data_IF_616468988007
#
_entry.id   IF_616468988007
#
_cell.length_a   1.000
_cell.length_b   1.000
_cell.length_c   1.000
_cell.angle_alpha   90.00
_cell.angle_beta   90.00
_cell.angle_gamma   90.00
#
_symmetry.space_group_name_H-M   'P 1'
#
loop_
_entity.id
_entity.type
_entity.pdbx_description
1 polymer ?
#
# COMPACT_ATOMS: atom_id res chain seq x y z
N UNK A 1 -23.43 12.08 -43.89
CA UNK A 1 -22.64 11.27 -44.06
C UNK A 1 -21.49 11.51 -43.33
N UNK A 2 -20.93 11.33 -42.01
CA UNK A 2 -19.59 11.67 -41.57
C UNK A 2 -18.84 10.90 -41.82
N UNK A 3 -17.72 11.89 -42.81
CA UNK A 3 -16.35 11.94 -43.47
C UNK A 3 -15.82 10.39 -42.53
N UNK A 4 -15.08 9.54 -43.46
CA UNK A 4 -14.44 8.30 -42.82
C UNK A 4 -13.04 8.80 -42.07
N UNK A 5 -13.06 10.18 -42.32
CA UNK A 5 -11.46 11.37 -41.82
C UNK A 5 -11.69 10.94 -40.15
N UNK A 6 -12.95 11.76 -39.95
CA UNK A 6 -12.64 11.91 -38.59
C UNK A 6 -12.66 10.58 -37.53
N UNK A 7 -13.23 9.59 -37.73
CA UNK A 7 -13.30 8.30 -36.95
C UNK A 7 -11.87 7.84 -37.10
N UNK A 8 -10.74 8.13 -37.88
CA UNK A 8 -10.26 7.47 -38.13
C UNK A 8 -8.97 7.96 -36.86
N UNK A 9 -9.02 9.66 -36.75
CA UNK A 9 -8.27 10.20 -35.74
C UNK A 9 -8.56 9.88 -34.58
N UNK A 10 -10.23 10.17 -34.11
CA UNK A 10 -10.21 9.74 -32.93
C UNK A 10 -9.48 8.23 -32.82
N UNK A 11 -9.90 7.38 -33.48
CA UNK A 11 -9.25 5.94 -33.14
C UNK A 11 -7.27 5.86 -32.98
N UNK A 12 -6.62 6.80 -34.00
CA UNK A 12 -5.24 7.13 -33.76
C UNK A 12 -4.91 8.03 -32.28
N UNK A 13 -6.08 8.52 -31.73
CA UNK A 13 -5.52 9.27 -30.74
C UNK A 13 -6.17 8.23 -29.56
N UNK A 14 -6.73 7.69 -29.31
CA UNK A 14 -7.24 6.26 -28.47
C UNK A 14 -5.53 5.49 -27.96
N UNK A 15 -4.88 4.82 -29.49
CA UNK A 15 -3.73 4.21 -29.43
C UNK A 15 -2.55 5.38 -28.47
N UNK A 16 -2.56 6.19 -28.56
CA UNK A 16 -1.40 7.27 -28.18
C UNK A 16 -1.64 7.08 -26.99
N UNK A 17 -2.72 6.72 -25.75
CA UNK A 17 -2.60 7.41 -24.40
C UNK A 17 -2.40 5.66 -23.85
N UNK A 18 -2.66 4.41 -24.69
CA UNK A 18 -2.62 2.94 -24.10
C UNK A 18 -1.11 2.64 -23.67
N UNK A 19 0.07 3.59 -24.41
CA UNK A 19 1.22 2.98 -23.88
C UNK A 19 1.30 3.14 -22.41
N UNK A 20 1.11 2.18 -21.75
CA UNK A 20 1.36 2.18 -20.21
C UNK A 20 2.87 2.34 -20.18
N UNK A 21 3.84 1.99 -21.08
CA UNK A 21 5.39 2.27 -21.14
C UNK A 21 5.88 2.59 -21.81
N UNK A 22 7.24 3.32 -21.51
CA UNK A 22 7.68 4.07 -22.92
C UNK A 22 9.04 3.39 -23.45
N UNK A 23 9.14 2.99 -24.67
CA UNK A 23 10.61 2.41 -25.11
C UNK A 23 10.91 1.93 -24.37
N UNK A 24 11.60 0.71 -24.17
CA UNK A 24 12.74 -0.07 -23.29
C UNK A 24 12.01 -0.26 -21.97
N UNK A 25 10.58 0.41 -21.39
CA UNK A 25 10.69 0.38 -20.27
C UNK A 25 10.09 -1.14 -19.69
N UNK A 26 10.06 -2.26 -20.51
CA UNK A 26 9.41 -3.72 -19.90
C UNK A 26 10.69 -4.09 -19.47
N UNK A 27 12.06 -3.77 -20.49
CA UNK A 27 13.10 -3.95 -20.34
C UNK A 27 13.84 -3.71 -18.82
N UNK A 28 13.84 -2.32 -18.67
CA UNK A 28 14.11 -1.41 -17.59
C UNK A 28 13.80 -1.97 -16.23
N UNK A 29 12.01 -2.19 -16.24
CA UNK A 29 11.50 -2.73 -15.17
C UNK A 29 11.90 -4.43 -14.94
N UNK A 30 11.97 -4.87 -15.98
CA UNK A 30 12.44 -6.46 -15.25
C UNK A 30 13.74 -6.42 -14.59
N UNK A 31 14.64 -5.39 -14.82
CA UNK A 31 16.28 -5.19 -14.05
C UNK A 31 15.82 -4.44 -12.87
N UNK A 32 14.63 -4.03 -12.24
CA UNK A 32 14.21 -2.83 -10.70
C UNK A 32 15.05 -1.59 -11.15
N UNK A 33 15.11 -1.21 -12.26
CA UNK A 33 15.24 0.06 -12.85
C UNK A 33 13.61 0.73 -13.22
N UNK A 34 13.53 2.15 -12.90
CA UNK A 34 12.41 3.19 -13.50
C UNK A 34 12.02 2.14 -14.78
N UNK A 35 10.89 2.46 -15.32
CA UNK A 35 9.70 2.35 -16.56
C UNK A 35 10.64 3.44 -17.30
N UNK A 36 10.25 4.87 -16.90
CA UNK A 36 10.52 6.06 -17.10
C UNK A 36 11.99 6.20 -16.86
N UNK A 37 13.01 6.74 -17.82
CA UNK A 37 14.40 7.34 -17.56
C UNK A 37 14.09 8.82 -16.47
N UNK A 38 13.01 9.55 -16.46
CA UNK A 38 13.26 10.51 -15.78
C UNK A 38 12.56 10.16 -14.56
N UNK A 39 11.93 9.42 -13.99
CA UNK A 39 11.69 9.23 -12.61
C UNK A 39 12.28 9.30 -11.50
N UNK A 40 13.36 8.53 -11.53
CA UNK A 40 14.17 8.03 -10.30
C UNK A 40 15.94 7.66 -11.28
N UNK A 41 16.64 7.73 -10.20
CA UNK A 41 18.12 7.01 -10.47
C UNK A 41 19.43 8.13 -10.59
N UNK A 42 20.07 7.72 -11.11
CA UNK A 42 21.13 8.69 -10.86
C UNK A 42 21.52 9.95 -11.84
N UNK A 43 20.92 9.60 -13.07
CA UNK A 43 20.40 10.40 -13.98
C UNK A 43 19.57 12.07 -13.78
N UNK A 44 18.38 11.71 -13.04
CA UNK A 44 17.60 12.59 -12.23
C UNK A 44 17.98 13.13 -11.16
N UNK A 45 18.64 12.08 -9.89
CA UNK A 45 18.60 12.61 -8.91
C UNK A 45 19.65 13.42 -8.48
N UNK A 46 20.91 12.92 -9.26
CA UNK A 46 22.14 13.97 -8.93
C UNK A 46 22.02 15.25 -9.09
N UNK A 47 22.72 16.41 -8.98
CA UNK A 47 22.97 17.69 -9.24
C UNK A 47 23.45 17.45 -10.62
N UNK A 48 22.63 18.29 -11.72
CA UNK A 48 23.32 18.70 -13.24
C UNK A 48 24.95 19.35 -13.05
N UNK A 49 24.92 20.18 -12.32
CA UNK A 49 26.46 20.93 -12.38
C UNK A 49 26.86 21.11 -10.80
N UNK A 50 27.94 21.20 -10.33
CA UNK A 50 28.73 21.37 -9.06
C UNK A 50 29.74 22.97 -9.53
N UNK A 51 29.81 23.96 -8.60
CA UNK A 51 30.75 24.82 -8.79
C UNK A 51 32.31 24.24 -8.26
N UNK A 52 33.11 24.38 -8.79
CA UNK A 52 34.61 23.66 -8.42
C UNK A 52 35.00 24.43 -7.12
N UNK A 53 35.40 23.74 -6.03
CA UNK A 53 35.88 24.46 -5.16
C UNK A 53 34.71 24.61 -4.26
N UNK A 54 33.77 23.81 -4.12
CA UNK A 54 32.15 24.21 -3.53
C UNK A 54 31.81 22.83 -3.85
N UNK A 55 31.06 22.17 -2.29
CA UNK A 55 30.24 21.27 -2.38
C UNK A 55 29.03 21.13 -3.37
N UNK A 56 28.95 19.48 -3.74
CA UNK A 56 28.17 19.73 -4.60
C UNK A 56 26.86 20.54 -3.85
N UNK A 57 25.84 20.90 -4.75
CA UNK A 57 24.66 21.17 -4.40
C UNK A 57 23.70 19.91 -4.04
N UNK A 58 22.70 19.87 -3.02
CA UNK A 58 21.86 19.59 -2.24
C UNK A 58 20.63 18.95 -4.01
N UNK A 59 20.06 20.15 -4.18
CA UNK A 59 19.31 20.38 -5.53
C UNK A 59 19.43 21.35 -6.82
N UNK A 60 19.50 21.10 -7.68
CA UNK A 60 19.82 21.64 -8.81
C UNK A 60 18.68 22.45 -9.33
N UNK A 61 17.72 21.74 -9.10
CA UNK A 61 16.04 21.99 -10.02
C UNK A 61 15.08 21.92 -8.72
N UNK A 62 13.94 22.65 -8.80
CA UNK A 62 12.91 22.70 -8.29
C UNK A 62 11.94 21.36 -8.24
N UNK A 63 12.46 20.16 -9.45
CA UNK A 63 11.66 19.30 -9.73
C UNK A 63 11.79 18.14 -8.78
N UNK A 64 13.56 18.19 -8.85
CA UNK A 64 14.40 17.33 -7.51
C UNK A 64 13.93 17.97 -5.78
N UNK A 65 13.77 19.12 -5.76
CA UNK A 65 13.30 19.47 -4.34
C UNK A 65 11.77 19.16 -3.81
N UNK A 66 10.68 18.95 -5.02
CA UNK A 66 9.88 18.49 -4.87
C UNK A 66 9.77 17.03 -5.13
N UNK A 67 10.31 16.45 -5.59
CA UNK A 67 9.93 14.83 -5.31
C UNK A 67 10.78 14.37 -3.82
N UNK A 68 11.80 14.74 -3.14
CA UNK A 68 12.47 14.73 -2.27
C UNK A 68 11.26 14.93 -1.06
N UNK A 69 10.60 16.42 -1.38
CA UNK A 69 9.03 16.44 -0.05
C UNK A 69 8.29 15.80 -0.26
N UNK A 70 7.93 14.98 -1.59
CA UNK A 70 6.49 14.22 -1.69
C UNK A 70 7.28 12.76 -0.82
N UNK A 71 8.36 12.16 -1.23
CA UNK A 71 8.77 11.09 -1.04
C UNK A 71 9.29 11.41 0.96
N UNK A 72 9.47 12.19 1.65
CA UNK A 72 9.48 12.45 2.94
C UNK A 72 8.20 12.46 3.00
N UNK A 73 7.02 13.22 2.54
CA UNK A 73 5.67 12.63 2.98
C UNK A 73 5.12 11.44 3.07
N UNK A 74 5.60 10.88 1.56
CA UNK A 74 5.14 9.09 1.48
C UNK A 74 5.57 8.41 2.75
N UNK A 75 7.19 8.57 2.98
CA UNK A 75 7.33 7.58 4.53
C UNK A 75 6.66 7.66 5.28
N UNK A 76 6.82 8.85 5.58
CA UNK A 76 5.93 9.30 6.81
C UNK A 76 4.32 8.90 7.29
N UNK A 77 3.43 8.70 5.98
CA UNK A 77 2.53 8.29 6.05
C UNK A 77 2.43 6.95 6.46
N UNK A 78 3.39 6.01 5.40
CA UNK A 78 3.87 5.02 5.32
C UNK A 78 4.28 4.55 7.33
N UNK A 79 4.84 5.20 7.57
CA UNK A 79 5.22 5.16 9.00
C UNK A 79 3.60 5.03 9.91
N UNK A 80 3.05 5.58 9.49
CA UNK A 80 1.71 6.73 10.42
C UNK A 80 0.84 4.78 10.20
N UNK A 81 0.92 4.63 8.96
CA UNK A 81 -0.50 3.66 8.68
C UNK A 81 0.17 2.10 9.48
N UNK A 82 1.22 2.17 9.30
CA UNK A 82 1.83 0.89 9.90
C UNK A 82 1.87 0.92 11.63
N UNK A 83 2.21 2.19 12.27
CA UNK A 83 1.61 1.94 13.23
C UNK A 83 0.17 1.74 13.87
N UNK A 84 -0.98 2.34 13.04
CA UNK A 84 -2.10 2.17 13.89
C UNK A 84 -2.69 0.50 13.10
N UNK A 85 -1.96 0.08 12.53
CA UNK A 85 -2.17 -1.45 12.21
C UNK A 85 -1.78 -2.20 12.96
N UNK A 86 -0.70 -1.64 13.81
CA UNK A 86 -0.04 -2.19 15.30
C UNK A 86 -0.71 -2.13 16.17
N UNK A 87 -1.46 -0.69 16.42
CA UNK A 87 -2.18 -0.59 17.68
C UNK A 87 -3.44 -0.89 17.70
N UNK A 88 -4.55 -1.25 16.38
CA UNK A 88 -5.44 -2.12 16.23
C UNK A 88 -5.40 -3.29 15.99
N UNK A 89 -4.21 -3.87 15.83
CA UNK A 89 -4.06 -5.46 16.20
C UNK A 89 -4.19 -5.62 17.99
N UNK A 90 -3.25 -4.62 18.61
CA UNK A 90 -3.16 -5.11 20.08
C UNK A 90 -4.57 -4.60 20.79
N UNK A 91 -5.24 -3.71 20.29
CA UNK A 91 -6.45 -3.30 20.65
C UNK A 91 -7.66 -4.69 20.55
N UNK A 92 -7.60 -5.21 19.60
CA UNK A 92 -8.48 -5.95 18.85
C UNK A 92 -7.76 -7.19 19.90
N UNK A 93 -7.00 -7.98 20.01
CA UNK A 93 -6.11 -8.70 21.15
C UNK A 93 -6.68 -8.45 22.73
N UNK A 94 -6.67 -7.27 22.89
CA UNK A 94 -7.24 -7.21 24.54
C UNK A 94 -8.74 -7.49 24.34
N UNK A 95 -9.48 -6.96 23.47
CA UNK A 95 -10.82 -7.25 23.38
C UNK A 95 -11.64 -8.60 23.37
N UNK A 96 -10.46 -9.52 22.50
CA UNK A 96 -10.52 -10.91 22.54
C UNK A 96 -10.69 -11.47 23.73
N UNK A 97 -9.32 -11.03 24.70
CA UNK A 97 -8.91 -11.74 25.95
C UNK A 97 -9.76 -10.99 27.07
N UNK A 98 -10.87 -9.46 27.00
CA UNK A 98 -11.70 -9.27 27.81
C UNK A 98 -12.77 -10.19 27.97
N UNK A 99 -13.32 -10.17 26.48
CA UNK A 99 -14.63 -11.36 25.72
C UNK A 99 -14.78 -12.31 26.44
N UNK A 100 -13.55 -13.32 26.55
CA UNK A 100 -13.13 -14.32 26.75
C UNK A 100 -13.10 -14.47 28.37
N UNK A 101 -12.64 -13.54 29.26
CA UNK A 101 -12.33 -13.68 30.47
C UNK A 101 -14.08 -13.06 30.79
N UNK A 102 -15.02 -12.49 30.20
CA UNK A 102 -16.21 -12.13 30.31
C UNK A 102 -17.15 -13.62 30.68
N UNK A 103 -16.70 -14.51 29.14
CA UNK A 103 -17.47 -15.08 29.14
C UNK A 103 -16.99 -16.68 30.17
N UNK A 104 -15.66 -16.76 30.73
CA UNK A 104 -15.31 -17.66 31.70
C UNK A 104 -16.17 -17.55 32.83
N UNK A 105 -16.11 -16.24 33.43
CA UNK A 105 -16.52 -15.75 34.29
C UNK A 105 -18.55 -15.93 34.86
N UNK A 106 -19.01 -15.47 33.28
CA UNK A 106 -20.42 -16.12 33.31
C UNK A 106 -20.40 -17.16 33.40
N UNK A 107 -19.62 -18.31 32.63
CA UNK A 107 -19.80 -19.62 32.64
C UNK A 107 -19.78 -20.04 34.15
N UNK A 108 -18.84 -19.97 34.71
CA UNK A 108 -18.57 -20.31 36.41
C UNK A 108 -19.84 -19.63 37.05
N UNK A 109 -20.97 -18.66 36.99
CA UNK A 109 -21.59 -18.38 37.69
C UNK A 109 -23.13 -18.57 37.02
N UNK A 110 -23.02 -19.29 36.00
CA UNK A 110 -24.27 -20.24 35.90
C UNK A 110 -24.58 -21.09 36.49
N UNK A 111 -25.78 -21.73 36.88
CA UNK A 111 -26.09 -22.91 37.69
C UNK A 111 -25.87 -23.99 36.53
N UNK A 112 -25.94 -24.80 37.11
CA UNK A 112 -25.55 -26.17 36.27
C UNK A 112 -27.24 -26.79 35.82
N UNK A 113 -26.76 -26.89 34.28
CA UNK A 113 -28.44 -27.47 33.86
C UNK A 113 -28.37 -28.95 34.58
N UNK A 114 -29.96 -29.00 35.30
CA UNK A 114 -30.40 -29.87 35.75
C UNK A 114 -31.51 -31.32 34.94
N UNK A 115 -30.66 -32.62 34.72
CA UNK A 115 -31.15 -33.38 33.70
C UNK A 115 -29.89 -34.37 33.39
N UNK A 116 -30.68 -35.22 32.44
CA UNK A 116 -29.88 -36.71 32.18
C UNK A 116 -29.34 -36.10 31.04
N UNK A 117 -28.32 -35.09 30.71
CA UNK A 117 -27.44 -34.98 29.92
C UNK A 117 -26.57 -34.36 30.41
N UNK A 118 -25.04 -35.16 30.41
CA UNK A 118 -23.86 -34.92 31.11
C UNK A 118 -23.53 -34.81 29.67
N UNK A 119 -23.50 -33.48 28.68
CA UNK A 119 -22.39 -33.73 28.01
C UNK A 119 -21.94 -32.09 27.74
N UNK A 120 -20.25 -32.29 27.78
CA UNK A 120 -20.30 -30.55 27.77
C UNK A 120 -20.80 -29.69 26.68
N UNK A 121 -21.57 -28.90 26.77
CA UNK A 121 -21.89 -27.82 25.91
C UNK A 121 -20.85 -27.04 24.61
N UNK A 122 -20.66 -28.58 23.56
CA UNK A 122 -19.51 -28.19 22.69
C UNK A 122 -20.02 -26.66 21.82
N UNK A 123 -19.47 -25.66 21.82
CA UNK A 123 -19.97 -24.63 20.91
C UNK A 123 -19.58 -25.14 19.23
N UNK A 124 -21.02 -25.02 18.92
CA UNK A 124 -20.77 -25.32 17.22
C UNK A 124 -19.80 -23.97 16.66
N UNK A 125 -18.90 -23.77 16.42
CA UNK A 125 -17.97 -22.90 15.51
C UNK A 125 -16.78 -23.42 15.14
N UNK A 126 -17.26 -24.56 14.52
CA UNK A 126 -15.74 -24.63 13.66
C UNK A 126 -16.32 -24.51 12.10
N UNK A 127 -16.37 -23.86 11.32
CA UNK A 127 -17.46 -23.15 10.17
C UNK A 127 -15.90 -22.16 9.67
N UNK A 128 -15.06 -22.40 9.00
CA UNK A 128 -14.69 -21.75 7.05
C UNK A 128 -13.33 -20.73 8.25
N UNK A 129 -12.42 -21.45 7.57
CA UNK A 129 -11.43 -20.01 7.21
C UNK A 129 -10.45 -20.61 6.03
N UNK A 130 -10.90 -20.92 4.69
CA UNK A 130 -10.12 -21.22 3.88
C UNK A 130 -9.09 -19.61 3.60
#
# INVERSE_FOLDING_TARGET
MPHITSLNIALARSFHCSRILPSGGLFRARRRLPPSNNEWGPLTDRPDFSVIGKPDPRFTSEGQRKRAIKNYQFANDAIRLVSEIYETKAKSEAMKRDRDSFIQQTEKLCLTRKGSFSEPFKRLNEGTSD
#
